data_IF_082818412183
#
_entry.id   IF_082818412183
#
_cell.length_a   1.000
_cell.length_b   1.000
_cell.length_c   1.000
_cell.angle_alpha   90.00
_cell.angle_beta   90.00
_cell.angle_gamma   90.00
#
_symmetry.space_group_name_H-M   'P 1'
#
loop_
_entity.id
_entity.type
_entity.pdbx_description
1 polymer ?
#
# COMPACT_ATOMS: atom_id res chain seq x y z
N UNK A 1 20.39 1.92 -1.58
CA UNK A 1 19.78 1.86 -0.39
C UNK A 1 18.94 0.58 -0.37
N UNK A 2 18.72 -0.11 0.56
CA UNK A 2 18.21 -1.69 0.59
C UNK A 2 16.76 -1.70 1.09
N UNK A 3 15.77 -1.19 0.51
CA UNK A 3 14.22 -1.37 1.02
C UNK A 3 14.08 -2.66 0.96
N UNK A 4 14.38 -2.82 2.74
CA UNK A 4 13.56 -4.38 3.33
C UNK A 4 11.88 -4.31 3.20
N UNK A 5 11.60 -5.71 2.23
CA UNK A 5 10.93 -5.83 2.22
C UNK A 5 9.72 -6.92 3.48
N UNK A 6 8.78 -6.44 4.25
CA UNK A 6 8.41 -6.77 5.36
C UNK A 6 6.31 -7.17 4.86
N UNK A 7 6.13 -7.67 5.73
CA UNK A 7 4.84 -8.30 5.39
C UNK A 7 4.00 -7.72 6.80
N UNK A 8 2.61 -7.02 6.70
CA UNK A 8 1.38 -6.48 7.74
C UNK A 8 0.56 -7.59 7.43
N UNK A 9 -0.14 -8.10 8.37
CA UNK A 9 -0.70 -9.18 8.66
C UNK A 9 -2.41 -8.32 9.40
N UNK A 10 -3.36 -8.77 9.39
CA UNK A 10 -4.31 -8.61 9.80
C UNK A 10 -5.48 -9.54 9.48
N UNK A 11 -6.31 -9.88 10.90
CA UNK A 11 -7.09 -10.77 10.46
C UNK A 11 -8.39 -10.84 10.01
N UNK A 12 -8.78 -9.40 9.23
CA UNK A 12 -9.97 -9.10 8.51
C UNK A 12 -9.77 -8.73 7.09
N UNK A 13 -8.37 -8.17 6.72
CA UNK A 13 -7.92 -7.92 5.41
C UNK A 13 -7.13 -8.55 4.73
N UNK A 14 -6.25 -9.74 5.53
CA UNK A 14 -5.09 -10.43 5.19
C UNK A 14 -4.12 -9.73 5.01
N UNK A 15 -2.70 -9.81 3.97
CA UNK A 15 -1.81 -9.64 4.27
C UNK A 15 -1.37 -8.56 3.13
N UNK A 16 -0.75 -7.75 3.89
CA UNK A 16 -0.16 -6.19 2.59
C UNK A 16 1.67 -6.26 2.78
N UNK A 17 1.94 -6.18 1.67
CA UNK A 17 3.29 -5.47 1.43
C UNK A 17 3.51 -4.61 2.18
N UNK A 18 4.59 -4.09 2.60
CA UNK A 18 5.43 -3.25 3.57
C UNK A 18 6.58 -2.76 3.02
N UNK A 19 7.10 -1.93 2.69
CA UNK A 19 8.48 -1.31 2.10
C UNK A 19 8.86 -0.70 3.71
N UNK A 20 9.69 -0.83 4.07
CA UNK A 20 10.73 0.18 4.60
C UNK A 20 11.96 1.06 4.24
N UNK A 21 11.55 2.46 4.41
CA UNK A 21 12.50 3.29 3.44
C UNK A 21 12.52 4.40 4.07
N UNK A 22 13.93 4.73 4.77
CA UNK A 22 14.08 5.93 5.75
C UNK A 22 13.57 5.92 6.98
N UNK A 23 12.99 4.45 7.60
CA UNK A 23 12.78 4.36 8.73
C UNK A 23 11.25 4.27 9.12
N UNK A 24 10.94 5.09 7.66
CA UNK A 24 9.20 4.91 7.47
C UNK A 24 8.82 3.45 6.56
N UNK A 25 7.52 3.19 6.94
CA UNK A 25 6.79 2.03 6.22
C UNK A 25 6.15 2.71 5.68
N UNK A 26 5.80 2.04 4.38
CA UNK A 26 4.92 2.44 3.24
C UNK A 26 4.25 0.90 3.13
N UNK A 27 2.92 1.26 2.29
CA UNK A 27 2.09 0.05 2.40
C UNK A 27 1.97 0.20 0.30
N UNK A 28 1.99 -1.22 -0.14
CA UNK A 28 1.75 -0.95 -2.07
C UNK A 28 0.55 0.05 -2.15
N UNK A 29 0.21 1.17 -2.57
CA UNK A 29 -1.02 1.63 -3.04
C UNK A 29 -1.95 0.74 -3.58
N UNK A 30 -1.23 -0.20 -4.59
CA UNK A 30 -2.69 -0.66 -5.78
C UNK A 30 -2.85 -1.81 -4.48
N UNK A 31 -2.02 -2.67 -3.83
CA UNK A 31 -3.04 -3.36 -2.78
C UNK A 31 -3.80 -2.92 -1.82
N UNK A 32 -3.61 -1.96 -1.26
CA UNK A 32 -4.21 -1.85 -0.54
C UNK A 32 -5.73 -1.13 -1.01
N UNK A 33 -5.82 -0.25 -2.23
CA UNK A 33 -6.81 0.21 -3.03
C UNK A 33 -7.77 -1.31 -3.58
N UNK A 34 -6.83 -2.48 -3.88
CA UNK A 34 -7.72 -3.77 -4.24
C UNK A 34 -8.69 -3.98 -3.36
N UNK A 35 -8.17 -4.18 -1.83
CA UNK A 35 -7.50 -5.10 -1.06
C UNK A 35 -8.78 -4.10 -0.05
N UNK A 36 -9.29 -2.55 0.01
CA UNK A 36 -10.45 -2.16 0.18
C UNK A 36 -11.64 -2.08 -0.44
N UNK A 37 -11.41 -2.67 -1.74
CA UNK A 37 -12.65 -3.16 -2.84
C UNK A 37 -12.98 -1.64 -3.77
N UNK A 38 -12.38 -1.14 -3.73
CA UNK A 38 -12.26 -0.01 -4.57
C UNK A 38 -13.02 -0.32 -5.84
N UNK A 39 -13.52 0.16 -6.60
CA UNK A 39 -13.56 -0.38 -8.04
C UNK A 39 -13.03 -0.26 -9.06
N UNK A 40 -12.23 1.14 -8.99
CA UNK A 40 -11.20 2.02 -9.64
C UNK A 40 -10.04 1.83 -8.82
N UNK A 41 -9.47 0.74 -8.87
CA UNK A 41 -8.00 1.11 -7.93
C UNK A 41 -6.97 2.27 -8.37
N UNK A 42 -6.79 2.56 -9.81
CA UNK A 42 -6.24 3.37 -10.15
C UNK A 42 -6.30 5.16 -9.66
N UNK A 43 -7.89 5.09 -10.19
CA UNK A 43 -8.81 6.69 -9.36
C UNK A 43 -8.80 6.47 -8.14
N UNK A 44 -8.58 5.68 -7.10
CA UNK A 44 -8.59 5.85 -5.82
C UNK A 44 -6.85 5.94 -5.32
N UNK A 45 -6.16 5.83 -6.26
CA UNK A 45 -4.47 5.87 -5.92
C UNK A 45 -3.76 7.57 -6.39
N UNK A 46 -5.15 8.33 -7.48
CA UNK A 46 -4.80 9.51 -8.07
C UNK A 46 -5.22 10.75 -7.02
N UNK A 47 -6.98 9.91 -6.43
CA UNK A 47 -7.59 10.71 -5.19
C UNK A 47 -6.97 10.65 -4.31
N UNK A 48 -6.34 9.71 -3.69
CA UNK A 48 -5.53 9.38 -2.14
C UNK A 48 -4.37 9.81 -2.04
N UNK A 49 -3.71 9.82 -3.02
CA UNK A 49 -2.03 9.85 -2.93
C UNK A 49 -1.61 10.92 -3.36
N UNK A 50 -0.99 11.73 -2.74
CA UNK A 50 -0.45 12.65 -2.68
C UNK A 50 0.99 13.06 -4.08
N UNK A 51 1.51 11.87 -3.47
CA UNK A 51 2.91 11.56 -4.46
C UNK A 51 2.77 10.89 -5.50
N UNK A 52 1.48 10.35 -5.71
CA UNK A 52 1.34 9.35 -6.73
C UNK A 52 0.76 9.68 -8.24
N UNK A 53 0.95 11.41 -7.89
CA UNK A 53 0.78 12.32 -9.32
C UNK A 53 1.95 12.31 -10.41
#
# INVERSE_FOLDING_TARGET
MISNLKIFENKNFGKLTVIEKDGEFFFIANEVATMLGYVNPRKAIYDHVDEGR
#
